data_IF_566057584298
#
_entry.id   IF_566057584298
#
_cell.length_a   1.000
_cell.length_b   1.000
_cell.length_c   1.000
_cell.angle_alpha   90.00
_cell.angle_beta   90.00
_cell.angle_gamma   90.00
#
_symmetry.space_group_name_H-M   'P 1'
#
loop_
_entity.id
_entity.type
_entity.pdbx_description
1 polymer ?
#
# COMPACT_ATOMS: atom_id res chain seq x y z
N UNK A 1 -21.49 -10.01 23.91
CA UNK A 1 -21.95 -8.81 23.23
C UNK A 1 -22.22 -9.60 21.75
N UNK A 2 -21.42 -10.58 21.66
CA UNK A 2 -21.44 -11.33 20.09
C UNK A 2 -20.62 -10.16 18.96
N UNK A 3 -20.02 -8.88 19.49
CA UNK A 3 -19.02 -8.23 18.58
C UNK A 3 -17.47 -8.45 18.78
N UNK A 4 -16.69 -8.40 17.77
CA UNK A 4 -15.25 -8.59 17.53
C UNK A 4 -14.70 -7.59 18.04
N UNK A 5 -13.41 -7.42 18.45
CA UNK A 5 -12.49 -6.46 18.91
C UNK A 5 -11.48 -6.69 17.92
N UNK A 6 -10.59 -6.06 17.51
CA UNK A 6 -9.62 -5.85 16.40
C UNK A 6 -8.79 -4.75 16.43
N UNK A 7 -7.58 -5.22 15.99
CA UNK A 7 -6.54 -4.09 16.12
C UNK A 7 -5.94 -3.74 14.57
N UNK A 8 -5.27 -2.85 14.49
CA UNK A 8 -4.56 -2.64 12.73
C UNK A 8 -3.23 -3.68 13.03
N UNK A 9 -3.24 -3.86 11.48
CA UNK A 9 -2.01 -4.72 10.80
C UNK A 9 -1.30 -3.57 10.10
N UNK A 10 -0.36 -2.82 10.93
CA UNK A 10 0.62 -1.53 9.35
C UNK A 10 -0.20 -0.38 9.78
N UNK A 11 -0.15 0.59 9.26
CA UNK A 11 -0.87 1.80 9.45
C UNK A 11 -2.01 2.10 8.89
N UNK A 12 -3.05 2.27 9.03
CA UNK A 12 -4.45 2.94 8.85
C UNK A 12 -5.18 4.19 9.36
N UNK A 13 -5.66 5.02 8.35
CA UNK A 13 -6.56 5.83 8.51
C UNK A 13 -7.78 5.38 9.28
N UNK A 14 -8.08 5.68 10.23
CA UNK A 14 -9.17 5.42 11.06
C UNK A 14 -10.16 6.08 10.81
N UNK A 15 -10.59 7.26 9.93
CA UNK A 15 -11.42 8.01 9.51
C UNK A 15 -12.01 6.79 8.62
N UNK A 16 -11.94 6.43 7.70
CA UNK A 16 -12.40 5.67 6.57
C UNK A 16 -12.94 4.21 7.12
N UNK A 17 -12.87 3.93 8.39
CA UNK A 17 -12.89 2.40 8.83
C UNK A 17 -14.48 2.37 8.88
N UNK A 18 -15.37 3.55 9.82
CA UNK A 18 -16.64 3.44 10.22
C UNK A 18 -17.43 2.92 9.11
N UNK A 19 -18.18 1.33 9.11
CA UNK A 19 -19.27 1.49 7.98
C UNK A 19 -18.58 0.41 7.05
N UNK A 20 -17.12 0.26 7.20
CA UNK A 20 -16.64 -0.31 5.92
C UNK A 20 -17.05 -2.09 6.40
N UNK A 21 -17.35 -2.68 5.12
CA UNK A 21 -17.36 -4.22 4.68
C UNK A 21 -16.30 -4.94 5.00
N UNK A 22 -16.29 -5.84 5.97
CA UNK A 22 -15.06 -6.82 5.96
C UNK A 22 -15.44 -8.33 5.79
N UNK A 23 -14.21 -8.73 5.57
CA UNK A 23 -14.57 -10.55 5.84
C UNK A 23 -13.58 -11.01 6.84
N UNK A 24 -14.12 -11.62 7.64
CA UNK A 24 -13.50 -12.44 8.65
C UNK A 24 -12.97 -13.92 8.05
N UNK A 25 -11.73 -13.62 9.02
CA UNK A 25 -11.12 -15.22 8.85
C UNK A 25 -11.12 -16.10 7.48
N UNK A 26 -10.41 -17.32 7.60
CA UNK A 26 -9.98 -17.84 6.12
C UNK A 26 -11.40 -18.52 5.55
N UNK A 27 -12.23 -18.46 5.76
CA UNK A 27 -14.16 -18.76 5.49
C UNK A 27 -14.50 -17.45 4.90
N UNK A 28 -14.46 -16.83 5.15
CA UNK A 28 -14.96 -15.29 4.63
C UNK A 28 -16.14 -14.81 5.15
N UNK A 29 -16.53 -14.93 6.63
CA UNK A 29 -17.06 -14.19 6.94
C UNK A 29 -17.35 -13.03 7.03
N UNK A 30 -18.72 -12.39 6.38
CA UNK A 30 -19.14 -11.18 6.39
C UNK A 30 -19.26 -10.29 7.80
N UNK A 31 -18.30 -9.22 7.65
CA UNK A 31 -18.69 -8.12 8.96
C UNK A 31 -18.67 -6.73 8.54
N UNK A 32 -19.18 -5.83 9.38
CA UNK A 32 -19.12 -4.48 9.10
C UNK A 32 -18.58 -4.20 10.62
N UNK A 33 -17.45 -2.57 10.37
CA UNK A 33 -17.14 -2.10 11.10
C UNK A 33 -18.51 -1.26 11.59
N UNK A 34 -18.32 -1.53 12.81
CA UNK A 34 -19.55 -0.44 13.57
C UNK A 34 -18.50 0.39 14.81
N UNK A 35 -19.33 1.67 15.04
CA UNK A 35 -18.62 2.72 16.19
C UNK A 35 -20.11 2.98 16.89
N UNK A 36 -19.83 3.39 18.02
CA UNK A 36 -20.85 4.26 18.84
C UNK A 36 -21.95 5.01 17.97
N UNK A 37 -22.97 4.93 17.83
CA UNK A 37 -24.07 5.71 17.02
C UNK A 37 -24.42 7.25 17.23
N UNK A 38 -24.63 8.37 16.59
CA UNK A 38 -23.97 9.59 16.65
C UNK A 38 -25.03 9.94 17.71
N UNK A 39 -25.84 9.56 17.71
CA UNK A 39 -27.26 10.00 18.45
C UNK A 39 -26.58 9.99 20.29
N UNK A 40 -25.84 9.29 20.56
CA UNK A 40 -25.10 8.71 21.52
C UNK A 40 -23.98 9.24 21.75
N UNK A 41 -23.50 10.04 21.26
CA UNK A 41 -21.85 10.92 20.92
C UNK A 41 -22.00 12.03 21.47
N UNK A 42 -21.23 12.34 22.50
CA UNK A 42 -21.79 14.08 23.32
C UNK A 42 -20.28 14.79 22.65
N UNK A 43 -20.83 16.27 22.33
CA UNK A 43 -19.69 17.12 22.04
C UNK A 43 -18.67 16.95 21.04
N UNK A 44 -17.85 16.87 21.77
CA UNK A 44 -16.22 16.41 20.86
C UNK A 44 -16.50 15.55 20.31
N UNK A 45 -16.63 14.15 20.68
CA UNK A 45 -17.01 13.02 20.34
C UNK A 45 -17.88 12.90 19.10
N UNK A 46 -18.45 14.16 18.84
CA UNK A 46 -19.36 13.91 17.54
C UNK A 46 -18.12 14.43 16.23
N UNK A 47 -17.11 15.04 16.78
CA UNK A 47 -16.01 15.47 15.65
C UNK A 47 -15.22 15.21 15.53
N UNK A 48 -14.35 13.76 16.56
CA UNK A 48 -12.94 13.51 16.79
C UNK A 48 -13.53 12.12 16.06
N UNK A 49 -12.12 11.71 15.75
CA UNK A 49 -11.73 10.33 14.48
C UNK A 49 -11.74 9.02 15.34
N UNK A 50 -12.41 8.63 15.39
CA UNK A 50 -12.92 6.92 16.67
C UNK A 50 -11.35 6.23 16.91
N UNK A 51 -11.24 5.91 18.14
CA UNK A 51 -10.22 5.38 18.41
C UNK A 51 -10.39 3.66 18.51
N UNK A 52 -9.47 2.92 18.08
CA UNK A 52 -9.73 1.97 17.60
C UNK A 52 -10.53 0.80 18.47
N UNK A 53 -10.08 1.63 19.90
CA UNK A 53 -11.09 0.68 20.90
C UNK A 53 -12.54 0.58 20.86
N UNK A 54 -12.76 1.75 20.31
CA UNK A 54 -14.42 2.48 20.31
C UNK A 54 -14.87 1.39 19.30
N UNK A 55 -14.15 0.77 18.28
CA UNK A 55 -14.81 0.61 17.07
C UNK A 55 -14.62 -1.32 17.23
N UNK A 56 -15.91 -1.61 16.77
CA UNK A 56 -16.02 -3.38 17.10
C UNK A 56 -16.16 -3.65 15.12
N UNK A 57 -16.89 -5.04 15.01
CA UNK A 57 -17.04 -5.75 13.74
C UNK A 57 -18.36 -6.71 14.24
N UNK A 58 -19.24 -6.75 13.31
CA UNK A 58 -20.83 -6.87 13.36
C UNK A 58 -20.56 -7.80 12.42
N UNK A 59 -20.83 -9.27 13.39
CA UNK A 59 -20.87 -10.40 12.47
C UNK A 59 -22.50 -11.10 12.13
N UNK A 60 -22.87 -10.17 13.25
CA UNK A 60 -24.81 -10.66 13.84
C UNK A 60 -24.83 -11.92 14.61
N UNK A 61 -23.37 -12.44 15.19
CA UNK A 61 -23.37 -13.22 16.64
C UNK A 61 -24.57 -12.48 17.87
N UNK A 62 -24.71 -13.35 18.76
CA UNK A 62 -25.93 -12.50 19.57
C UNK A 62 -24.62 -13.28 20.91
N UNK A 63 -24.23 -14.05 20.60
CA UNK A 63 -23.30 -13.62 22.11
C UNK A 63 -21.89 -14.04 22.04
N UNK A 64 -20.77 -14.32 22.82
CA UNK A 64 -19.35 -14.23 22.72
C UNK A 64 -19.24 -16.08 22.22
N UNK A 65 -20.08 -16.96 22.81
CA UNK A 65 -20.28 -18.36 22.46
C UNK A 65 -20.80 -18.77 21.13
N UNK A 66 -21.47 -17.60 20.60
CA UNK A 66 -21.98 -17.96 19.30
C UNK A 66 -20.87 -17.53 18.37
N UNK A 67 -20.00 -16.20 18.49
CA UNK A 67 -18.98 -15.59 17.49
C UNK A 67 -18.17 -16.97 17.62
N UNK A 68 -17.74 -17.48 18.72
CA UNK A 68 -16.68 -18.39 18.91
C UNK A 68 -17.21 -19.45 17.66
N UNK A 69 -17.99 -19.76 16.86
CA UNK A 69 -18.85 -21.18 16.17
C UNK A 69 -18.03 -20.53 15.33
N UNK A 70 -17.49 -19.26 14.57
CA UNK A 70 -17.38 -18.86 13.16
C UNK A 70 -16.09 -18.55 13.53
N UNK A 71 -15.72 -18.01 14.07
CA UNK A 71 -14.18 -16.96 14.20
C UNK A 71 -13.42 -17.14 15.27
N UNK A 72 -11.77 -17.53 15.12
CA UNK A 72 -10.92 -17.73 16.13
C UNK A 72 -10.48 -16.65 16.74
N UNK A 73 -9.72 -16.72 17.57
CA UNK A 73 -8.62 -15.19 18.19
C UNK A 73 -7.59 -15.25 17.26
N UNK A 74 -6.81 -14.00 16.22
CA UNK A 74 -5.93 -14.13 15.39
C UNK A 74 -6.46 -14.34 13.99
N UNK A 75 -7.98 -14.34 13.75
CA UNK A 75 -8.12 -14.55 12.27
C UNK A 75 -8.19 -13.43 11.62
N UNK A 76 -7.55 -13.27 10.62
CA UNK A 76 -7.49 -12.05 9.77
C UNK A 76 -8.82 -11.24 8.93
N UNK A 77 -8.69 -10.24 9.32
CA UNK A 77 -9.44 -9.33 8.98
C UNK A 77 -9.18 -8.54 7.57
N UNK A 78 -10.25 -8.72 6.53
CA UNK A 78 -9.60 -8.18 5.47
C UNK A 78 -10.83 -7.31 4.47
N UNK A 79 -10.59 -5.96 4.01
CA UNK A 79 -11.88 -5.34 3.37
C UNK A 79 -12.30 -5.86 2.19
N UNK A 80 -13.88 -5.78 2.21
CA UNK A 80 -14.58 -6.28 0.98
C UNK A 80 -14.12 -5.45 -0.24
N UNK A 81 -14.07 -5.52 -1.04
CA UNK A 81 -13.24 -4.90 -2.42
C UNK A 81 -13.55 -5.68 -3.52
N UNK A 82 -14.13 -4.34 -4.75
CA UNK A 82 -14.58 -4.75 -5.94
C UNK A 82 -13.37 -4.22 -6.67
N UNK A 83 -12.76 -5.38 -8.20
CA UNK A 83 -12.04 -5.02 -9.25
C UNK A 83 -12.99 -4.57 -9.89
N UNK A 84 -12.78 -2.69 -10.25
CA UNK A 84 -13.54 -1.92 -10.87
C UNK A 84 -12.88 -1.11 -12.21
N UNK A 85 -12.65 -1.59 -13.94
CA UNK A 85 -11.90 -0.75 -14.55
C UNK A 85 -12.95 0.05 -15.47
N UNK A 86 -12.88 1.86 -15.03
CA UNK A 86 -13.28 2.67 -15.76
C UNK A 86 -12.29 2.90 -17.17
N UNK A 87 -13.06 4.40 -17.62
CA UNK A 87 -12.17 4.28 -18.81
C UNK A 87 -10.52 4.89 -18.89
N UNK A 88 -10.36 5.40 -17.89
CA UNK A 88 -9.12 6.05 -17.89
C UNK A 88 -8.05 5.62 -15.88
N UNK A 89 -9.15 4.47 -15.60
CA UNK A 89 -8.88 4.54 -14.21
C UNK A 89 -8.99 2.85 -13.44
N UNK A 90 -8.03 2.53 -12.83
CA UNK A 90 -9.04 0.92 -12.17
C UNK A 90 -9.40 1.35 -10.34
N UNK A 91 -10.50 0.84 -10.42
CA UNK A 91 -10.92 0.77 -8.75
C UNK A 91 -10.42 0.07 -7.90
N UNK A 92 -9.80 -0.61 -6.88
CA UNK A 92 -9.54 -2.20 -6.31
C UNK A 92 -9.02 -1.49 -4.86
N UNK A 93 -8.97 -2.08 -4.12
CA UNK A 93 -8.11 -2.73 -2.51
C UNK A 93 -6.80 -3.57 -3.22
N UNK A 94 -6.11 -2.26 -2.27
CA UNK A 94 -4.83 -3.34 -2.22
C UNK A 94 -4.17 -3.31 -3.85
N UNK A 95 -4.19 -1.74 -4.73
CA UNK A 95 -3.51 -1.82 -5.91
C UNK A 95 -1.94 -1.58 -5.48
N UNK A 96 -1.87 -1.10 -4.34
CA UNK A 96 -0.39 -1.21 -3.90
C UNK A 96 -0.24 -2.26 -2.68
N UNK A 97 0.53 -3.12 -3.13
CA UNK A 97 1.05 -3.44 -4.23
C UNK A 97 0.77 -4.62 -5.51
N UNK A 98 -0.08 -4.68 -5.82
CA UNK A 98 -0.46 -5.42 -6.56
C UNK A 98 -0.36 -5.34 -7.91
N UNK A 99 -0.22 -3.67 -7.94
CA UNK A 99 0.22 -3.36 -9.33
C UNK A 99 1.46 -3.47 -9.76
N UNK A 100 2.33 -3.39 -8.51
CA UNK A 100 4.28 -3.66 -8.71
C UNK A 100 4.00 -5.16 -8.94
N UNK A 101 3.45 -6.08 -8.65
CA UNK A 101 3.29 -7.48 -8.69
C UNK A 101 3.10 -7.85 -10.15
N UNK A 102 1.67 -7.31 -10.68
CA UNK A 102 1.39 -7.12 -12.60
C UNK A 102 2.63 -6.99 -13.11
N UNK A 103 3.44 -5.49 -12.52
CA UNK A 103 4.46 -5.36 -13.91
C UNK A 103 5.53 -6.26 -14.22
N UNK A 104 5.83 -7.31 -13.07
CA UNK A 104 6.98 -8.33 -12.45
C UNK A 104 6.56 -9.27 -13.17
N UNK A 105 5.65 -9.94 -13.33
CA UNK A 105 4.99 -10.61 -13.97
C UNK A 105 5.07 -10.38 -15.21
N UNK A 106 5.07 -9.06 -16.03
CA UNK A 106 4.88 -9.09 -17.51
C UNK A 106 6.73 -9.23 -17.84
N UNK A 107 7.11 -8.64 -17.15
CA UNK A 107 8.82 -8.65 -16.86
C UNK A 107 9.24 -9.77 -17.47
N UNK A 108 8.62 -10.61 -16.36
CA UNK A 108 9.13 -12.12 -16.70
C UNK A 108 9.12 -12.79 -17.73
N UNK A 109 7.70 -12.33 -18.92
CA UNK A 109 7.08 -13.12 -19.72
C UNK A 109 7.96 -12.23 -20.87
N UNK A 110 8.51 -11.26 -20.56
CA UNK A 110 9.15 -10.79 -21.19
C UNK A 110 10.13 -11.25 -21.82
N UNK A 111 11.23 -11.96 -21.19
CA UNK A 111 12.76 -12.98 -21.51
C UNK A 111 13.06 -11.54 -21.31
N UNK A 112 13.65 -11.49 -20.25
CA UNK A 112 14.60 -9.96 -20.39
C UNK A 112 16.21 -10.65 -20.50
N UNK A 113 17.07 -9.86 -21.60
CA UNK A 113 18.15 -9.86 -22.01
C UNK A 113 18.99 -10.01 -21.02
N UNK A 114 19.00 -9.59 -19.69
CA UNK A 114 19.73 -9.54 -18.28
C UNK A 114 19.36 -10.90 -17.79
N UNK A 115 20.52 -11.44 -16.77
CA UNK A 115 20.08 -12.31 -15.45
C UNK A 115 19.65 -11.30 -14.70
N UNK A 116 18.61 -11.51 -13.78
CA UNK A 116 17.20 -10.79 -13.08
C UNK A 116 16.34 -11.54 -12.35
N UNK A 117 16.72 -10.92 -10.87
CA UNK A 117 15.77 -11.65 -9.83
C UNK A 117 14.62 -11.05 -9.50
N UNK A 118 13.52 -11.85 -9.70
CA UNK A 118 12.32 -11.21 -9.59
C UNK A 118 11.63 -11.55 -8.11
N UNK A 119 11.59 -10.35 -7.14
CA UNK A 119 11.40 -10.68 -5.79
C UNK A 119 10.35 -10.33 -5.26
N UNK A 120 9.18 -10.88 -4.72
CA UNK A 120 7.64 -10.78 -4.66
C UNK A 120 7.63 -10.95 -3.11
N UNK A 121 7.64 -10.47 -2.62
CA UNK A 121 7.96 -10.05 -1.16
C UNK A 121 6.96 -9.97 -0.41
N UNK A 122 6.48 -10.01 1.16
CA UNK A 122 5.92 -9.86 1.81
C UNK A 122 6.30 -8.71 3.16
N UNK A 123 5.11 -8.55 3.61
CA UNK A 123 5.36 -7.29 4.76
C UNK A 123 6.23 -5.92 4.66
N UNK A 124 5.38 -5.88 3.59
CA UNK A 124 6.33 -4.30 3.32
C UNK A 124 5.44 -3.30 3.88
N UNK A 125 4.24 -3.43 4.03
CA UNK A 125 3.84 -2.36 5.21
C UNK A 125 3.61 -2.42 6.32
N UNK A 126 4.26 -3.33 7.11
CA UNK A 126 4.74 -3.53 8.71
C UNK A 126 6.03 -3.50 8.83
N UNK A 127 6.61 -2.55 7.95
CA UNK A 127 8.26 -2.78 8.08
C UNK A 127 9.37 -3.13 7.06
N UNK A 128 8.92 -3.63 6.30
CA UNK A 128 9.84 -3.91 4.85
C UNK A 128 10.42 -4.71 5.31
N UNK A 129 10.12 -5.79 5.96
CA UNK A 129 10.06 -7.53 6.51
C UNK A 129 10.66 -8.42 5.52
N UNK A 130 10.10 -9.02 4.63
CA UNK A 130 10.77 -9.90 3.29
C UNK A 130 11.46 -8.94 2.47
N UNK A 131 12.10 -8.18 2.27
CA UNK A 131 12.99 -7.41 1.63
C UNK A 131 14.54 -7.50 2.07
N UNK A 132 14.16 -7.12 3.18
CA UNK A 132 15.71 -7.53 3.62
C UNK A 132 16.44 -8.54 4.10
N UNK A 133 15.80 -9.56 3.87
CA UNK A 133 16.57 -10.88 3.69
C UNK A 133 16.15 -11.47 2.51
N UNK A 134 15.39 -10.83 1.54
CA UNK A 134 15.43 -11.35 -0.05
C UNK A 134 16.62 -10.64 -0.43
N UNK A 135 17.34 -9.08 -0.16
CA UNK A 135 18.00 -8.27 -0.73
C UNK A 135 19.66 -9.16 0.02
N UNK A 136 19.69 -9.47 0.82
CA UNK A 136 20.79 -10.10 1.54
C UNK A 136 21.43 -11.41 0.59
N UNK A 137 19.68 -12.36 0.48
CA UNK A 137 20.64 -13.91 -0.12
C UNK A 137 20.77 -13.65 -1.51
N UNK A 138 19.85 -12.58 -2.15
CA UNK A 138 20.07 -12.45 -3.57
C UNK A 138 21.31 -11.45 -3.91
N UNK A 139 21.42 -10.08 -3.23
CA UNK A 139 23.14 -9.82 -3.21
C UNK A 139 23.15 -8.93 -4.84
N UNK A 140 22.35 -8.08 -5.07
CA UNK A 140 22.57 -7.63 -6.50
C UNK A 140 23.35 -6.52 -6.14
N UNK A 141 23.69 -6.15 -7.52
CA UNK A 141 24.11 -4.90 -7.68
C UNK A 141 23.75 -3.14 -7.95
N UNK A 142 22.00 -4.11 -8.14
CA UNK A 142 21.43 -2.86 -8.63
C UNK A 142 20.18 -3.21 -7.74
N UNK A 143 19.18 -2.32 -7.39
CA UNK A 143 17.26 -2.90 -7.49
C UNK A 143 16.96 -1.65 -7.48
N UNK A 144 15.81 -2.25 -8.60
CA UNK A 144 14.18 -1.75 -9.11
C UNK A 144 13.16 -2.00 -8.19
N UNK A 145 12.53 -0.82 -7.59
CA UNK A 145 11.44 -1.43 -6.72
C UNK A 145 10.22 -0.72 -7.11
N UNK A 146 9.57 -1.49 -8.02
CA UNK A 146 8.12 -1.18 -8.35
C UNK A 146 6.80 -0.97 -7.19
N UNK A 147 6.04 -0.19 -7.55
CA UNK A 147 5.21 0.12 -5.96
C UNK A 147 4.06 1.19 -6.92
N UNK A 148 3.30 1.31 -5.75
CA UNK A 148 2.25 2.94 -5.59
C UNK A 148 2.86 4.32 -5.06
N UNK A 149 2.12 4.80 -5.20
CA UNK A 149 2.33 6.54 -4.79
C UNK A 149 1.03 7.57 -4.58
N UNK A 150 0.98 7.52 -3.06
CA UNK A 150 -0.02 8.34 -3.27
C UNK A 150 -0.02 9.77 -4.04
N UNK A 151 -0.81 9.95 -4.60
CA UNK A 151 -1.07 11.75 -5.84
C UNK A 151 -0.93 12.64 -5.09
N UNK A 152 -2.22 12.65 -4.06
CA UNK A 152 -2.47 13.89 -3.42
C UNK A 152 -2.92 15.19 -4.16
N UNK A 153 -3.67 14.42 -5.40
CA UNK A 153 -3.73 15.30 -6.57
C UNK A 153 -5.43 15.80 -6.84
N UNK A 154 -5.36 16.03 -5.07
CA UNK A 154 -7.23 16.18 -5.10
C UNK A 154 -8.06 17.33 -4.72
N UNK A 155 -8.97 18.19 -5.18
CA UNK A 155 -9.59 18.93 -4.99
C UNK A 155 -8.87 19.62 -3.02
N UNK A 156 -9.25 20.95 -3.32
CA UNK A 156 -8.54 21.92 -2.15
C UNK A 156 -6.72 21.48 -2.19
N UNK A 157 -5.83 20.87 -2.36
CA UNK A 157 -4.97 20.57 -2.39
C UNK A 157 -4.31 21.59 -3.03
N UNK A 158 -3.15 22.47 -3.05
CA UNK A 158 -2.40 23.51 -3.75
C UNK A 158 -1.13 22.33 -4.56
N UNK A 159 -0.89 22.76 -5.84
CA UNK A 159 0.13 22.13 -6.09
C UNK A 159 1.27 21.65 -5.73
N UNK A 160 1.92 22.65 -4.75
CA UNK A 160 2.84 22.35 -3.84
C UNK A 160 2.88 21.21 -3.22
N UNK A 161 1.76 20.66 -2.73
CA UNK A 161 1.34 19.67 -1.71
C UNK A 161 1.02 18.26 -2.40
N UNK A 162 0.86 18.63 -3.81
CA UNK A 162 0.91 17.46 -4.20
C UNK A 162 2.06 16.25 -4.88
N UNK A 163 2.14 15.11 -4.36
CA UNK A 163 3.07 14.21 -4.35
C UNK A 163 3.55 13.91 -5.64
N UNK A 164 2.54 13.61 -6.93
CA UNK A 164 2.42 13.53 -8.26
C UNK A 164 0.80 13.68 -9.09
N UNK A 165 0.61 13.24 -10.01
CA UNK A 165 -0.24 13.44 -10.88
C UNK A 165 -1.13 12.45 -11.82
N UNK A 166 -2.36 12.07 -11.11
CA UNK A 166 -2.64 10.53 -11.83
C UNK A 166 -2.34 11.15 -13.57
N UNK A 167 -2.26 10.41 -14.34
CA UNK A 167 -2.71 10.09 -16.01
C UNK A 167 -1.09 11.05 -16.45
N UNK A 168 -0.52 11.57 -15.28
CA UNK A 168 1.03 12.33 -15.77
C UNK A 168 1.92 11.36 -16.21
N UNK A 169 2.22 9.96 -16.41
CA UNK A 169 3.32 8.76 -16.32
C UNK A 169 3.50 8.20 -14.63
N UNK A 170 4.23 7.40 -14.92
CA UNK A 170 5.29 6.73 -13.88
C UNK A 170 5.83 8.09 -13.10
N UNK A 171 5.89 7.86 -11.53
CA UNK A 171 6.87 8.53 -10.67
C UNK A 171 7.88 8.00 -10.17
N UNK A 172 8.89 8.94 -10.53
CA UNK A 172 10.31 8.39 -10.08
C UNK A 172 10.63 9.21 -8.71
N UNK A 173 10.86 8.67 -7.51
CA UNK A 173 11.16 9.07 -6.35
C UNK A 173 13.27 9.21 -6.30
N UNK A 174 13.47 10.26 -6.05
CA UNK A 174 14.51 11.15 -5.69
C UNK A 174 15.12 11.12 -4.17
N UNK A 175 13.92 11.27 -3.45
CA UNK A 175 14.39 11.23 -1.88
C UNK A 175 13.07 10.66 -1.32
N UNK A 176 12.89 9.50 0.05
CA UNK A 176 11.74 9.32 0.50
C UNK A 176 12.57 9.34 2.12
N UNK A 177 11.48 9.05 2.92
CA UNK A 177 12.47 9.12 4.58
C UNK A 177 12.99 7.93 4.62
N UNK A 178 13.42 7.23 3.89
CA UNK A 178 14.73 5.94 4.19
C UNK A 178 15.65 5.78 2.82
N UNK A 179 15.51 6.76 1.88
CA UNK A 179 16.46 6.62 0.47
C UNK A 179 16.70 7.57 -0.09
N UNK A 180 17.72 7.41 -0.07
CA UNK A 180 18.22 8.96 -1.26
C UNK A 180 18.69 8.08 -2.30
N UNK A 181 18.00 8.42 -3.40
CA UNK A 181 18.00 7.12 -4.25
C UNK A 181 19.51 7.70 -5.58
N UNK A 182 19.69 6.63 -6.20
CA UNK A 182 21.02 6.67 -7.29
C UNK A 182 20.54 7.45 -8.27
N UNK A 183 21.50 8.67 -8.34
CA UNK A 183 20.92 9.72 -9.36
C UNK A 183 21.46 9.27 -11.14
N UNK A 184 22.12 8.55 -11.24
CA UNK A 184 22.63 7.64 -12.09
C UNK A 184 21.42 6.98 -12.53
N UNK A 185 20.73 5.92 -12.14
CA UNK A 185 19.30 5.25 -12.38
C UNK A 185 18.35 5.95 -12.54
N UNK A 186 17.87 7.14 -11.55
CA UNK A 186 17.49 8.50 -11.90
C UNK A 186 17.30 9.29 -13.30
N UNK A 187 18.36 9.52 -13.51
CA UNK A 187 19.02 10.14 -15.51
C UNK A 187 18.48 9.08 -16.02
N UNK A 188 19.38 7.80 -15.92
CA UNK A 188 18.79 6.84 -16.74
C UNK A 188 17.47 6.59 -17.30
N UNK A 189 16.53 6.47 -16.13
CA UNK A 189 15.09 5.79 -16.07
C UNK A 189 14.29 7.47 -16.81
N UNK A 190 15.10 8.78 -16.69
CA UNK A 190 14.03 9.89 -17.77
C UNK A 190 14.91 9.59 -19.12
N UNK A 191 16.02 9.60 -19.23
CA UNK A 191 16.56 9.40 -20.71
C UNK A 191 15.71 8.44 -21.53
N UNK A 192 15.92 6.98 -21.35
CA UNK A 192 14.83 5.75 -20.88
C UNK A 192 13.43 6.71 -21.52
N UNK A 193 13.13 7.06 -20.79
CA UNK A 193 11.18 7.52 -21.09
C UNK A 193 11.15 8.40 -22.26
N UNK A 194 11.88 9.55 -22.27
CA UNK A 194 12.33 10.74 -23.65
C UNK A 194 12.12 9.90 -24.78
N UNK A 195 13.17 8.55 -24.82
CA UNK A 195 13.56 8.21 -25.81
C UNK A 195 12.81 7.22 -26.75
N UNK A 196 11.69 6.81 -25.55
CA UNK A 196 10.64 6.04 -26.32
C UNK A 196 8.79 6.74 -25.78
N UNK A 197 9.03 8.03 -25.82
CA UNK A 197 7.57 8.71 -25.49
C UNK A 197 6.99 8.35 -24.47
N UNK A 198 7.72 7.93 -23.58
CA UNK A 198 7.32 7.57 -22.18
C UNK A 198 7.06 8.87 -20.98
N UNK A 199 5.87 8.92 -20.37
CA UNK A 199 5.64 10.08 -19.36
C UNK A 199 5.50 9.67 -18.27
N UNK A 200 6.78 10.16 -17.82
CA UNK A 200 7.48 10.17 -16.32
C UNK A 200 7.33 11.48 -15.51
N UNK A 201 7.39 11.26 -14.27
CA UNK A 201 7.49 12.59 -13.49
C UNK A 201 7.74 12.42 -12.39
N UNK A 202 8.42 13.14 -11.38
CA UNK A 202 8.96 13.04 -10.23
C UNK A 202 8.19 12.88 -9.27
N UNK A 203 8.42 12.28 -8.15
CA UNK A 203 7.96 12.62 -6.89
C UNK A 203 8.33 13.61 -6.05
N UNK A 204 7.28 14.72 -6.08
CA UNK A 204 7.59 16.03 -5.35
C UNK A 204 7.61 16.35 -3.84
N UNK A 205 7.54 14.76 -3.27
CA UNK A 205 7.36 15.00 -1.59
C UNK A 205 8.67 14.09 -1.18
N UNK A 206 8.88 14.45 -0.36
CA UNK A 206 9.73 13.68 1.07
C UNK A 206 9.07 12.92 2.02
N UNK A 207 7.77 11.46 1.56
CA UNK A 207 6.84 11.01 1.93
C UNK A 207 6.85 9.82 1.81
N UNK A 208 6.21 8.59 2.80
CA UNK A 208 6.37 7.52 3.12
C UNK A 208 8.01 6.77 2.68
N UNK A 209 8.15 5.34 2.53
CA UNK A 209 8.97 4.90 2.21
C UNK A 209 8.61 3.40 1.58
N UNK A 210 9.67 2.93 1.08
CA UNK A 210 9.41 1.45 0.64
C UNK A 210 10.43 0.37 0.53
N UNK A 211 10.17 -0.87 0.15
CA UNK A 211 11.38 -1.62 -0.11
C UNK A 211 12.87 -1.26 -0.29
N UNK A 212 13.11 -0.16 -0.80
CA UNK A 212 14.64 0.35 -1.34
C UNK A 212 15.54 0.60 -0.07
N UNK A 213 13.97 1.19 1.10
CA UNK A 213 14.86 1.26 2.09
C UNK A 213 15.21 0.48 3.31
N UNK A 214 14.61 -0.83 2.67
CA UNK A 214 15.59 -2.31 3.46
C UNK A 214 16.71 -2.52 2.31
N UNK A 215 16.51 -2.89 1.42
CA UNK A 215 17.36 -3.17 0.00
C UNK A 215 18.82 -2.21 0.09
N UNK A 216 18.54 -1.12 0.09
CA UNK A 216 20.00 -0.51 -0.35
C UNK A 216 20.86 -0.59 1.21
N UNK A 217 20.19 -0.83 1.94
CA UNK A 217 21.22 -0.88 3.28
C UNK A 217 21.60 -2.11 3.36
N UNK A 218 21.64 -3.01 2.27
CA UNK A 218 21.80 -4.50 2.59
C UNK A 218 23.28 -4.87 1.89
N UNK A 219 23.80 -5.52 2.99
CA UNK A 219 25.72 -5.59 3.24
C UNK A 219 26.30 -4.85 2.88
N UNK A 220 26.96 -4.77 1.73
CA UNK A 220 28.03 -3.12 1.34
C UNK A 220 27.14 -2.12 0.69
N UNK A 221 25.69 -2.09 0.46
CA UNK A 221 25.00 -1.29 0.20
C UNK A 221 24.78 -1.66 -1.33
N UNK A 222 23.20 -1.36 -1.74
CA UNK A 222 22.54 -1.51 -2.90
C UNK A 222 22.40 -0.30 -3.50
N UNK A 223 22.65 -0.17 -4.89
CA UNK A 223 22.08 0.68 -5.67
C UNK A 223 20.80 0.92 -5.88
N UNK A 224 19.83 1.88 -5.87
CA UNK A 224 18.10 1.68 -5.38
C UNK A 224 17.37 2.44 -6.96
N UNK A 225 16.52 2.28 -6.90
CA UNK A 225 15.73 2.97 -7.72
C UNK A 225 13.95 2.62 -7.44
N UNK A 226 13.12 3.40 -7.06
CA UNK A 226 11.93 3.37 -7.16
C UNK A 226 11.29 4.10 -8.18
N UNK A 227 10.05 2.99 -9.03
CA UNK A 227 9.34 3.56 -9.50
C UNK A 227 7.72 3.02 -9.84
N UNK A 228 7.17 4.55 -9.09
CA UNK A 228 5.86 4.22 -8.70
C UNK A 228 4.77 4.82 -9.30
N UNK A 229 3.82 3.91 -9.50
CA UNK A 229 2.25 4.32 -9.64
C UNK A 229 1.59 5.07 -9.17
N UNK A 230 1.36 6.31 -9.69
CA UNK A 230 0.04 7.15 -9.04
C UNK A 230 -1.08 6.83 -8.44
N UNK A 231 -1.55 6.84 -7.23
CA UNK A 231 -2.52 6.25 -6.97
C UNK A 231 -3.48 7.79 -6.04
N UNK A 232 -4.65 7.48 -5.67
CA UNK A 232 -5.35 7.87 -4.89
C UNK A 232 -5.96 7.78 -3.25
#
# INVERSE_FOLDING_TARGET
DGYLKFDEVGGIDRRVLPGKRVCVGRNGLNGVIGVKPIHLTNGDEKTAVPKMNDMYIDIGAESREDALKYVNYGDGINFEGDFKINSKTVVTKALDDRFGCYVLINLIKSEPEYDMYFTFVVQEEVGLRGARPAAFTVNPDFALVIESTTAADVAEVDASHQVCNLSKGATVTVMDRATVYDKEMISAAFELAEKNNISVQYKRAVAGGNDSGAIHQSRGGVRTLAVSLPSR
#
